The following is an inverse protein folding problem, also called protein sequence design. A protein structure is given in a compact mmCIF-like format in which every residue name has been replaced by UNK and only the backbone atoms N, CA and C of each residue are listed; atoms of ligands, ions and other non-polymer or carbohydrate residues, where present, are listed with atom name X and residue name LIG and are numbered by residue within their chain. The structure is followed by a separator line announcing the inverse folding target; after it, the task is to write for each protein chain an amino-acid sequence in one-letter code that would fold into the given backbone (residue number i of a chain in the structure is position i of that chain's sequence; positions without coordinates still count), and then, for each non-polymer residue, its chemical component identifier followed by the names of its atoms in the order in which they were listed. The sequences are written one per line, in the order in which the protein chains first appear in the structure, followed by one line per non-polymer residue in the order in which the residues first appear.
data_IF_069237212456
#
_entry.id   IF_069237212456
#
_cell.length_a   1.000
_cell.length_b   1.000
_cell.length_c   1.000
_cell.angle_alpha   90.00
_cell.angle_beta   90.00
_cell.angle_gamma   90.00
#
_symmetry.space_group_name_H-M   'P 1'
#
loop_
_entity.id
_entity.type
_entity.pdbx_description
1 polymer ?
#
# COMPACT_ATOMS: atom_id res chain seq x y z
N UNK A 1 3.49 -12.14 17.06
CA UNK A 1 4.56 -11.45 16.75
C UNK A 1 3.69 -10.05 15.98
N UNK A 2 4.67 -8.95 16.20
CA UNK A 2 4.49 -7.64 16.06
C UNK A 2 4.40 -8.12 14.54
N UNK A 3 3.33 -7.14 13.65
CA UNK A 3 3.40 -7.44 12.03
C UNK A 3 4.79 -6.21 11.75
N UNK A 4 5.52 -5.86 10.66
CA UNK A 4 6.29 -5.40 10.27
C UNK A 4 5.75 -4.16 10.08
N UNK A 5 6.20 -2.93 10.04
CA UNK A 5 5.80 -1.55 9.47
C UNK A 5 4.96 -0.88 10.56
N UNK A 6 4.76 0.21 9.48
CA UNK A 6 3.88 1.40 10.02
C UNK A 6 2.58 0.59 9.38
N UNK A 7 1.34 0.65 10.43
CA UNK A 7 -0.14 1.05 9.60
C UNK A 7 -0.24 2.06 8.68
N UNK A 8 -0.74 1.93 7.71
CA UNK A 8 -1.41 2.87 6.75
C UNK A 8 -3.14 2.66 6.83
N UNK A 9 -3.99 1.91 6.25
CA UNK A 9 -5.05 1.17 6.09
C UNK A 9 -5.38 0.06 6.77
N UNK A 10 -6.54 0.11 7.27
CA UNK A 10 -7.51 -1.67 7.90
C UNK A 10 -8.93 -0.62 6.93
N UNK A 11 -8.81 -1.88 6.21
CA UNK A 11 -10.58 -2.11 5.48
C UNK A 11 -10.80 -3.73 5.42
N UNK A 12 -12.35 -3.67 5.15
CA UNK A 12 -12.99 -4.92 5.46
C UNK A 12 -12.65 -5.34 3.66
N UNK A 13 -12.10 -6.88 3.38
CA UNK A 13 -12.59 -7.25 2.01
C UNK A 13 -13.63 -7.75 2.11
N UNK A 14 -14.52 -7.81 1.04
CA UNK A 14 -15.57 -8.60 0.59
C UNK A 14 -15.33 -9.71 -0.06
N UNK A 15 -15.75 -11.07 0.44
CA UNK A 15 -15.35 -11.93 -0.85
C UNK A 15 -16.97 -12.58 -1.20
N UNK A 16 -17.56 -12.07 -2.56
CA UNK A 16 -19.11 -12.17 -2.80
C UNK A 16 -19.33 -13.47 -2.71
N UNK A 17 -18.40 -14.67 -3.42
CA UNK A 17 -19.06 -15.88 -3.73
C UNK A 17 -18.69 -16.80 -2.47
N UNK A 18 -18.30 -16.34 -1.54
CA UNK A 18 -17.89 -17.19 -0.17
C UNK A 18 -18.57 -16.36 0.73
N UNK A 19 -19.48 -15.36 0.46
CA UNK A 19 -20.54 -14.66 1.57
C UNK A 19 -19.76 -13.93 3.15
N UNK A 20 -18.31 -14.07 3.15
CA UNK A 20 -17.44 -13.32 4.14
C UNK A 20 -16.74 -12.39 3.76
N UNK A 21 -16.36 -11.49 4.87
CA UNK A 21 -15.80 -10.54 5.29
C UNK A 21 -14.18 -11.03 5.90
N UNK A 22 -12.78 -10.51 4.84
CA UNK A 22 -11.81 -10.82 5.51
C UNK A 22 -10.90 -9.44 6.13
N UNK A 23 -10.69 -9.30 7.33
CA UNK A 23 -9.55 -8.10 7.99
C UNK A 23 -8.23 -7.89 7.10
N UNK A 24 -8.82 -6.70 6.61
CA UNK A 24 -7.22 -6.95 5.63
C UNK A 24 -7.04 -5.33 6.17
N UNK A 25 -5.32 -5.52 6.06
CA UNK A 25 -4.82 -4.37 6.68
C UNK A 25 -3.17 -4.23 5.16
N UNK A 26 -3.04 -2.66 5.27
CA UNK A 26 -1.67 -2.56 4.37
C UNK A 26 -0.48 -1.52 5.29
N UNK A 27 0.28 -2.19 5.66
CA UNK A 27 1.42 -1.55 6.19
C UNK A 27 2.81 -1.29 5.03
N UNK A 28 3.38 -0.16 5.59
CA UNK A 28 4.12 0.30 5.13
C UNK A 28 6.15 -0.18 5.96
N UNK A 29 6.95 -0.93 5.00
CA UNK A 29 8.13 -0.78 5.81
C UNK A 29 9.39 -0.70 5.17
N UNK A 30 10.48 -0.43 5.66
CA UNK A 30 11.88 -0.08 5.20
C UNK A 30 12.37 -1.20 5.42
N UNK A 31 13.07 -1.59 3.77
CA UNK A 31 14.12 -3.24 4.35
C UNK A 31 15.29 -2.36 4.38
N UNK A 32 16.59 -3.25 4.86
CA UNK A 32 17.74 -2.64 5.77
C UNK A 32 18.45 -1.89 4.49
N UNK A 33 18.24 -1.69 2.76
CA UNK A 33 19.05 -1.21 2.20
C UNK A 33 18.11 0.25 1.59
N UNK A 34 17.23 0.44 2.66
CA UNK A 34 16.46 2.19 2.56
C UNK A 34 15.35 1.82 1.21
N UNK A 35 14.97 0.86 0.85
CA UNK A 35 13.72 0.31 -0.14
C UNK A 35 12.66 0.50 1.12
N UNK A 36 11.55 1.05 0.44
CA UNK A 36 10.13 0.82 1.22
C UNK A 36 9.23 -0.19 -0.03
N UNK A 37 8.32 -0.77 1.02
CA UNK A 37 7.73 -2.39 0.62
C UNK A 37 6.28 -1.87 1.16
N UNK A 38 5.33 -2.09 0.28
CA UNK A 38 3.80 -2.23 1.13
C UNK A 38 3.37 -3.63 1.18
N UNK A 39 2.56 -3.96 2.69
CA UNK A 39 2.77 -5.51 2.71
C UNK A 39 1.23 -5.34 2.96
N UNK A 40 0.57 -5.80 2.58
CA UNK A 40 -0.98 -6.21 2.80
C UNK A 40 -1.30 -7.71 3.08
N UNK A 41 -1.68 -7.58 4.25
CA UNK A 41 -2.11 -8.48 4.98
C UNK A 41 -3.74 -8.85 5.08
N UNK A 42 -3.87 -9.96 5.22
CA UNK A 42 -5.39 -11.14 5.10
C UNK A 42 -5.57 -11.43 6.36
N UNK A 43 -6.72 -11.28 7.11
CA UNK A 43 -7.13 -12.52 8.32
C UNK A 43 -5.61 -12.21 8.82
N UNK A 44 -4.84 -10.85 9.43
CA UNK A 44 -3.49 -10.90 10.09
C UNK A 44 -1.97 -11.97 9.21
N UNK A 45 -2.81 -12.69 8.24
CA UNK A 45 -1.28 -13.37 7.45
C UNK A 45 -0.66 -12.19 6.25
N UNK A 46 0.64 -12.62 5.72
CA UNK A 46 0.90 -12.06 4.93
C UNK A 46 -0.05 -12.52 3.20
N UNK A 47 -0.85 -11.48 2.35
CA UNK A 47 -0.83 -11.66 1.57
C UNK A 47 -0.21 -11.60 0.07
N UNK A 48 -0.10 -10.38 0.12
CA UNK A 48 1.02 -9.89 -1.09
C UNK A 48 2.14 -8.76 -0.72
N UNK A 49 2.90 -8.59 -1.40
CA UNK A 49 3.86 -7.38 -0.91
C UNK A 49 3.69 -6.74 -2.39
N UNK A 50 4.00 -5.26 -2.36
CA UNK A 50 4.95 -5.09 -3.84
C UNK A 50 5.55 -3.45 -3.64
N UNK A 51 6.68 -3.14 -4.01
CA UNK A 51 7.89 -1.82 -4.27
C UNK A 51 6.81 -0.94 -3.92
N UNK A 52 6.94 -0.07 -2.52
CA UNK A 52 6.08 1.61 -2.34
C UNK A 52 7.32 2.55 -2.83
N UNK A 53 6.80 3.69 -3.24
CA UNK A 53 8.13 4.81 -3.51
C UNK A 53 7.29 6.01 -2.89
N UNK A 54 7.69 6.87 -2.65
CA UNK A 54 7.07 8.66 -2.45
C UNK A 54 7.03 9.52 -3.92
N UNK A 55 5.77 9.91 -3.80
CA UNK A 55 5.34 11.09 -4.97
C UNK A 55 6.51 12.18 -4.32
N UNK A 56 7.24 12.38 -5.80
CA UNK A 56 8.63 13.34 -5.49
C UNK A 56 7.95 14.79 -5.44
N UNK A 57 6.43 14.83 -5.40
CA UNK A 57 5.68 16.20 -5.30
C UNK A 57 5.09 16.63 -3.42
N UNK A 58 4.46 15.17 -2.95
CA UNK A 58 3.83 15.59 -1.64
C UNK A 58 4.36 14.62 -0.84
N UNK A 59 5.26 13.64 -1.44
CA UNK A 59 5.83 12.69 -0.57
C UNK A 59 4.81 11.16 -0.03
N UNK A 60 3.98 11.66 -0.39
CA UNK A 60 2.91 10.50 -0.75
C UNK A 60 3.42 9.19 -0.98
N UNK A 61 2.89 7.70 -0.27
CA UNK A 61 3.15 6.68 -0.28
C UNK A 61 2.49 6.07 -2.17
N UNK A 62 3.11 5.95 -2.90
CA UNK A 62 2.49 5.15 -3.83
C UNK A 62 3.38 3.82 -4.42
N UNK A 63 2.80 3.59 -4.92
CA UNK A 63 2.53 2.14 -5.98
C UNK A 63 3.50 2.15 -6.90
N UNK A 64 4.91 1.32 -7.15
CA UNK A 64 5.22 1.36 -8.40
C UNK A 64 4.44 1.02 -9.90
N UNK A 65 3.14 0.59 -9.91
CA UNK A 65 2.91 -0.07 -11.05
C UNK A 65 2.45 1.25 -11.67
N UNK A 66 2.12 2.19 -11.11
CA UNK A 66 2.00 3.37 -11.74
C UNK A 66 3.01 4.02 -12.62
N UNK A 67 2.56 4.31 -14.32
CA UNK A 67 4.44 4.83 -14.80
C UNK A 67 4.33 6.28 -14.65
N UNK A 68 5.07 6.43 -13.40
CA UNK A 68 5.76 8.05 -12.98
C UNK A 68 6.10 7.92 -11.60
N UNK A 69 6.71 9.05 -11.25
CA UNK A 69 6.98 9.40 -9.73
C UNK A 69 5.98 10.29 -9.15
N UNK A 70 4.59 10.46 -9.28
CA UNK A 70 3.87 10.99 -8.99
C UNK A 70 2.60 10.98 -8.65
N UNK A 71 1.96 11.13 -7.65
CA UNK A 71 0.17 10.22 -7.30
C UNK A 71 -0.23 11.22 -8.34
N UNK A 72 -1.60 9.93 -8.27
CA UNK A 72 -2.72 10.89 -9.19
C UNK A 72 -3.10 12.14 -8.75
N UNK A 73 -3.28 12.26 -7.47
CA UNK A 73 -3.86 14.25 -7.18
C UNK A 73 -2.37 14.73 -7.57
N UNK A 74 -1.11 14.68 -7.23
CA UNK A 74 0.36 15.73 -7.91
C UNK A 74 -0.18 15.43 -10.14
N UNK A 75 -0.46 14.43 -10.65
CA UNK A 75 -0.91 14.69 -11.84
C UNK A 75 -1.57 14.48 -12.56
N UNK A 76 -2.90 15.04 -11.57
CA UNK A 76 -4.03 15.69 -11.88
C UNK A 76 -4.10 17.26 -12.13
N UNK A 77 -2.93 18.20 -10.76
CA UNK A 77 -3.25 19.49 -10.90
C UNK A 77 -2.16 19.67 -12.16
N UNK A 78 -1.23 18.80 -13.03
CA UNK A 78 -0.66 18.88 -14.30
C UNK A 78 -1.55 19.53 -15.21
N UNK A 79 -3.07 18.80 -15.21
CA UNK A 79 -4.27 19.46 -16.42
C UNK A 79 -4.68 20.31 -15.80
N UNK A 80 -4.61 20.80 -15.20
CA UNK A 80 -5.29 22.24 -14.51
C UNK A 80 -4.61 23.50 -15.27
#
# INVERSE_FOLDING_TARGET
MTKPGTLLETFDLEVPDEHRTIAAEIRLATNPDGTEVLWHYEDGRPAFVHPARRCTNCAEVITTGQGGNRCTGCTDQLHL
#
